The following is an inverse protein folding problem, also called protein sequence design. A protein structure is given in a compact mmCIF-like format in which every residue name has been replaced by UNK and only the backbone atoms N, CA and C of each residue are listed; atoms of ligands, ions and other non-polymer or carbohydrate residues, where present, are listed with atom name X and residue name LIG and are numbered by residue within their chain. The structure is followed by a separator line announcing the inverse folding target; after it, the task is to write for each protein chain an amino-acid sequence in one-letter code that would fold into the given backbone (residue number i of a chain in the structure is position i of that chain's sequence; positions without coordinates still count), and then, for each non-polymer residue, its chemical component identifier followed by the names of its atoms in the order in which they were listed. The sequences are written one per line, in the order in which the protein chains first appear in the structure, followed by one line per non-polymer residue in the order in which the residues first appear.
data_IF_425813639943
#
_entry.id   IF_425813639943
#
_cell.length_a   1.000
_cell.length_b   1.000
_cell.length_c   1.000
_cell.angle_alpha   90.00
_cell.angle_beta   90.00
_cell.angle_gamma   90.00
#
_symmetry.space_group_name_H-M   'P 1'
#
loop_
_entity.id
_entity.type
_entity.pdbx_description
1 polymer ?
#
# COMPACT_ATOMS: atom_id res chain seq x y z
N UNK A 1 8.25 21.49 23.84
CA UNK A 1 7.87 20.60 22.67
C UNK A 1 6.73 19.10 23.16
N UNK A 2 6.14 19.38 22.61
CA UNK A 2 5.17 17.91 22.74
C UNK A 2 4.81 16.87 21.23
N UNK A 3 5.20 15.55 21.50
CA UNK A 3 5.16 14.82 20.27
C UNK A 3 4.08 13.90 20.96
N UNK A 4 3.15 13.78 19.52
CA UNK A 4 1.91 13.16 19.42
C UNK A 4 2.19 12.32 18.39
N UNK A 5 2.12 11.01 18.60
CA UNK A 5 2.28 9.82 17.81
C UNK A 5 0.41 9.42 17.47
N UNK A 6 0.23 9.52 16.36
CA UNK A 6 -0.93 8.59 15.82
C UNK A 6 -0.83 7.40 15.84
N UNK A 7 -2.07 6.52 16.35
CA UNK A 7 -2.57 5.25 16.71
C UNK A 7 -3.70 4.82 15.51
N UNK A 8 -3.63 3.70 14.68
CA UNK A 8 -2.71 2.92 14.48
C UNK A 8 -1.50 3.84 13.26
N UNK A 9 -0.22 3.50 13.26
CA UNK A 9 1.08 4.04 12.60
C UNK A 9 1.63 3.34 11.41
N UNK A 10 2.75 3.44 10.91
CA UNK A 10 3.65 2.06 10.01
C UNK A 10 3.00 0.85 9.65
N UNK A 11 3.58 -0.34 9.89
CA UNK A 11 3.26 -1.70 9.21
C UNK A 11 2.19 -1.58 8.83
N UNK A 12 1.81 -2.68 7.84
CA UNK A 12 -0.21 -3.25 7.80
C UNK A 12 0.66 -4.66 7.38
N UNK A 13 -0.58 -5.61 7.58
CA UNK A 13 -0.40 -6.74 7.33
C UNK A 13 -0.28 -7.09 6.28
N UNK A 14 -0.69 -5.90 5.17
CA UNK A 14 -0.31 -6.77 3.88
C UNK A 14 0.68 -6.42 3.44
N UNK A 15 1.45 -5.58 3.69
CA UNK A 15 3.05 -4.84 3.92
C UNK A 15 3.85 -6.54 4.87
N UNK A 16 4.02 -6.29 6.25
CA UNK A 16 4.61 -7.53 6.75
C UNK A 16 3.99 -8.88 5.77
N UNK A 17 3.68 -9.36 5.10
CA UNK A 17 3.35 -10.72 4.96
C UNK A 17 4.33 -10.15 2.89
N UNK A 18 4.61 -8.72 2.75
CA UNK A 18 5.04 -9.23 1.40
C UNK A 18 6.49 -8.88 1.94
N UNK A 19 6.78 -8.58 2.66
CA UNK A 19 8.70 -8.36 3.36
C UNK A 19 8.79 -9.49 3.98
N UNK A 20 7.98 -10.80 4.38
CA UNK A 20 8.36 -11.77 4.80
C UNK A 20 8.58 -12.80 3.92
N UNK A 21 7.75 -12.53 2.99
CA UNK A 21 7.89 -13.52 1.43
C UNK A 21 8.73 -13.30 0.76
N UNK A 22 9.50 -11.99 0.58
CA UNK A 22 10.87 -12.06 0.37
C UNK A 22 12.19 -12.72 0.99
N UNK A 23 11.93 -12.69 2.51
CA UNK A 23 12.72 -12.84 3.16
C UNK A 23 12.85 -14.48 3.39
N UNK A 24 11.63 -15.22 3.94
CA UNK A 24 11.59 -16.19 3.58
C UNK A 24 12.27 -17.21 2.45
N UNK A 25 12.05 -16.41 1.31
CA UNK A 25 12.69 -16.59 0.24
C UNK A 25 13.76 -17.03 -0.14
N UNK A 26 14.50 -15.83 0.71
CA UNK A 26 15.97 -15.82 0.27
C UNK A 26 16.59 -16.82 1.66
N UNK A 27 16.00 -17.27 2.84
CA UNK A 27 16.53 -18.22 3.48
C UNK A 27 16.24 -19.33 3.28
N UNK A 28 15.31 -19.54 2.24
CA UNK A 28 15.05 -21.28 2.07
C UNK A 28 15.27 -21.37 0.56
N UNK A 29 15.70 -20.56 -0.07
CA UNK A 29 15.96 -20.78 -1.93
C UNK A 29 17.72 -20.08 -2.01
N UNK A 30 18.05 -19.50 -1.39
CA UNK A 30 19.21 -18.01 -1.05
C UNK A 30 19.29 -17.19 -2.18
N UNK A 31 20.19 -16.27 -2.10
CA UNK A 31 20.67 -14.79 -3.20
C UNK A 31 20.91 -15.99 -4.66
N UNK A 32 20.80 -15.63 -5.47
CA UNK A 32 19.55 -14.10 -5.78
C UNK A 32 18.11 -14.30 -5.73
N UNK A 33 17.24 -13.84 -5.00
CA UNK A 33 15.92 -13.58 -5.56
C UNK A 33 15.56 -12.22 -6.36
N UNK A 34 14.80 -12.67 -6.90
CA UNK A 34 14.51 -11.07 -7.78
C UNK A 34 12.95 -10.94 -7.04
N UNK A 35 12.72 -9.24 -7.39
CA UNK A 35 11.89 -8.95 -7.04
C UNK A 35 11.06 -7.97 -7.78
N UNK A 36 9.93 -8.09 -8.64
CA UNK A 36 9.42 -6.93 -9.86
C UNK A 36 9.09 -5.95 -8.85
N UNK A 37 9.13 -4.75 -9.25
CA UNK A 37 9.24 -3.44 -8.94
C UNK A 37 9.51 -3.62 -7.00
N UNK A 38 9.34 -2.48 -6.38
CA UNK A 38 9.78 -2.53 -5.15
C UNK A 38 8.36 -2.85 -4.41
N UNK A 39 9.05 -4.08 -3.55
CA UNK A 39 8.29 -4.79 -2.76
C UNK A 39 6.98 -4.24 -2.06
N UNK A 40 7.34 -3.46 -1.37
CA UNK A 40 6.19 -1.75 -0.88
C UNK A 40 7.20 -1.05 -1.14
N UNK A 41 6.12 0.22 -1.06
CA UNK A 41 7.09 2.00 -1.38
C UNK A 41 7.74 1.84 -0.24
N UNK A 42 8.73 1.74 0.24
CA UNK A 42 9.82 2.25 0.93
C UNK A 42 11.15 1.97 0.87
N UNK A 43 11.90 2.89 0.57
CA UNK A 43 13.53 2.95 0.27
C UNK A 43 14.29 2.28 1.59
N UNK A 44 13.78 2.43 2.82
CA UNK A 44 15.01 1.68 3.78
C UNK A 44 14.50 -0.23 3.76
N UNK A 45 13.29 -0.70 3.53
CA UNK A 45 13.12 -2.00 3.56
C UNK A 45 13.32 -2.32 2.03
N UNK A 46 13.53 -1.49 0.75
CA UNK A 46 14.18 -2.17 -0.40
C UNK A 46 15.69 -2.13 -0.13
N UNK A 47 15.82 -1.04 0.60
CA UNK A 47 17.68 -1.06 0.88
C UNK A 47 18.05 -2.20 1.83
N UNK A 48 17.30 -2.59 2.62
CA UNK A 48 17.78 -3.67 3.34
C UNK A 48 17.17 -5.22 2.86
N UNK A 49 16.43 -5.62 2.03
CA UNK A 49 16.33 -6.79 1.51
C UNK A 49 17.43 -6.62 0.12
N UNK A 50 17.70 -5.48 -0.35
CA UNK A 50 19.28 -5.49 -1.63
C UNK A 50 19.99 -5.83 -0.67
N UNK A 51 20.53 -5.66 0.51
CA UNK A 51 21.58 -6.19 1.54
C UNK A 51 21.62 -7.59 1.98
N UNK A 52 20.60 -8.05 1.89
CA UNK A 52 20.47 -9.48 1.94
C UNK A 52 20.36 -10.54 0.56
N UNK A 53 20.49 -9.87 -0.32
CA UNK A 53 20.60 -10.72 -1.59
C UNK A 53 19.51 -10.66 -2.26
N UNK A 54 18.47 -9.97 -2.24
CA UNK A 54 16.90 -9.26 -3.54
C UNK A 54 17.38 -8.46 -4.29
N UNK A 55 17.04 -9.41 -5.85
CA UNK A 55 17.49 -8.03 -7.07
C UNK A 55 15.98 -7.66 -6.96
N UNK A 56 16.05 -6.19 -7.09
CA UNK A 56 14.85 -5.81 -8.04
C UNK A 56 14.82 -5.04 -9.37
N UNK A 57 14.05 -5.37 -9.94
CA UNK A 57 13.78 -5.45 -11.36
C UNK A 57 12.80 -4.56 -11.75
N UNK A 58 12.53 -4.38 -13.10
CA UNK A 58 11.64 -3.52 -13.53
C UNK A 58 10.58 -4.23 -14.22
N UNK A 59 11.11 -4.91 -15.24
CA UNK A 59 10.73 -6.14 -16.13
C UNK A 59 11.31 -7.66 -16.01
N UNK A 60 10.44 -8.61 -16.29
CA UNK A 60 11.13 -10.21 -16.27
C UNK A 60 12.25 -10.27 -17.06
N UNK A 61 12.47 -9.53 -18.24
CA UNK A 61 13.76 -10.12 -19.28
C UNK A 61 14.89 -9.92 -18.47
N UNK A 62 14.65 -9.04 -17.26
CA UNK A 62 15.94 -8.80 -16.74
C UNK A 62 16.27 -10.17 -15.39
N UNK A 63 15.56 -10.96 -15.19
CA UNK A 63 15.50 -11.88 -14.45
C UNK A 63 16.02 -13.38 -15.52
N UNK A 64 16.87 -14.11 -15.02
CA UNK A 64 17.54 -15.41 -16.29
C UNK A 64 16.47 -16.64 -16.54
N UNK A 65 16.39 -17.37 -17.20
CA UNK A 65 15.50 -18.28 -17.39
C UNK A 65 15.47 -19.30 -15.84
N UNK A 66 14.68 -19.70 -15.47
CA UNK A 66 14.07 -20.48 -14.74
C UNK A 66 14.41 -19.86 -13.01
N UNK A 67 14.49 -18.68 -13.20
CA UNK A 67 15.19 -17.81 -11.92
C UNK A 67 14.16 -17.49 -10.93
N UNK A 68 13.92 -17.39 -9.57
CA UNK A 68 13.40 -17.30 -8.92
C UNK A 68 12.83 -15.91 -8.49
N UNK A 69 11.16 -15.43 -8.93
CA UNK A 69 10.65 -13.69 -8.64
C UNK A 69 9.68 -13.80 -7.80
N UNK A 70 9.45 -12.72 -7.16
CA UNK A 70 8.38 -12.34 -6.05
C UNK A 70 7.66 -11.60 -7.02
N UNK A 71 6.41 -11.10 -7.01
CA UNK A 71 5.92 -10.13 -7.16
C UNK A 71 5.21 -9.60 -6.39
N UNK A 72 5.75 -7.89 -6.09
CA UNK A 72 5.23 -7.14 -5.12
C UNK A 72 3.77 -6.90 -4.27
N UNK A 73 3.84 -6.61 -3.16
CA UNK A 73 2.61 -6.18 -2.83
C UNK A 73 1.34 -5.85 -3.43
N UNK A 74 1.62 -4.97 -4.66
CA UNK A 74 0.95 -4.41 -5.56
C UNK A 74 -0.07 -4.92 -6.59
N UNK A 75 0.31 -6.45 -6.71
CA UNK A 75 -0.09 -7.78 -7.74
C UNK A 75 0.72 -7.19 -9.20
N UNK A 76 0.06 -7.43 -9.95
CA UNK A 76 0.68 -7.93 -11.15
C UNK A 76 -0.42 -7.92 -12.32
N UNK A 77 -0.64 -7.46 -13.20
CA UNK A 77 -1.46 -8.03 -14.64
C UNK A 77 -1.79 -9.32 -15.16
N UNK A 78 -2.07 -9.93 -15.99
CA UNK A 78 -2.65 -11.27 -16.19
C UNK A 78 -1.30 -11.10 -17.28
N UNK A 79 -0.97 -10.32 -17.92
CA UNK A 79 0.38 -10.56 -19.46
C UNK A 79 1.47 -10.66 -18.51
N UNK A 80 1.75 -9.76 -17.30
CA UNK A 80 3.04 -10.06 -16.40
C UNK A 80 3.26 -11.82 -16.01
N UNK A 81 1.98 -12.29 -15.39
CA UNK A 81 2.15 -13.80 -15.12
C UNK A 81 2.10 -14.60 -16.52
N UNK A 82 1.34 -14.55 -17.52
CA UNK A 82 1.90 -15.22 -18.73
C UNK A 82 3.50 -15.35 -19.01
N UNK A 83 3.96 -14.09 -19.21
CA UNK A 83 5.40 -13.99 -19.28
C UNK A 83 6.10 -14.59 -18.07
N UNK A 84 6.02 -14.47 -16.95
CA UNK A 84 6.90 -15.46 -16.19
C UNK A 84 6.66 -16.52 -16.27
N UNK A 85 5.53 -17.67 -16.70
CA UNK A 85 5.35 -19.12 -17.30
C UNK A 85 6.08 -19.08 -18.21
N UNK A 86 5.71 -18.29 -19.55
CA UNK A 86 6.30 -18.88 -20.78
C UNK A 86 7.86 -18.62 -20.45
N UNK A 87 8.75 -17.71 -19.54
CA UNK A 87 9.94 -17.67 -19.09
C UNK A 87 10.34 -19.27 -18.47
N UNK A 88 9.39 -19.85 -17.97
CA UNK A 88 9.80 -20.85 -16.91
C UNK A 88 10.26 -20.06 -15.59
N UNK A 89 9.66 -19.18 -15.21
CA UNK A 89 10.39 -18.48 -13.65
C UNK A 89 9.38 -19.14 -12.84
N UNK A 90 10.11 -19.36 -11.54
CA UNK A 90 9.54 -19.75 -10.32
C UNK A 90 9.37 -18.70 -9.61
N UNK A 91 7.50 -18.82 -9.41
CA UNK A 91 7.29 -17.26 -9.09
C UNK A 91 6.74 -17.20 -7.78
N UNK A 92 6.60 -16.44 -6.57
CA UNK A 92 6.15 -16.30 -5.53
C UNK A 92 5.38 -14.79 -5.49
N UNK A 93 3.77 -15.15 -5.10
CA UNK A 93 3.40 -14.05 -5.18
C UNK A 93 2.69 -13.46 -4.14
N UNK A 94 3.28 -12.30 -3.37
CA UNK A 94 3.49 -11.50 -2.60
C UNK A 94 1.66 -10.11 -2.57
N UNK A 95 1.47 -9.99 -3.43
CA UNK A 95 0.16 -9.40 -3.83
C UNK A 95 -0.82 -9.51 -2.29
N UNK A 96 -1.00 -8.17 -1.60
CA UNK A 96 -1.73 -7.86 -0.85
C UNK A 96 -2.62 -8.64 -0.98
N UNK A 97 -3.45 -9.87 0.32
CA UNK A 97 -4.71 -10.62 -0.48
C UNK A 97 -6.21 -9.21 -0.84
N UNK A 98 -6.10 -7.86 0.20
CA UNK A 98 -6.96 -6.78 -0.34
C UNK A 98 -7.07 -6.30 -1.86
N UNK A 99 -5.85 -6.15 -2.19
CA UNK A 99 -5.52 -6.34 -4.19
C UNK A 99 -5.86 -7.39 -4.67
N UNK A 100 -5.58 -8.49 -4.26
CA UNK A 100 -5.97 -9.74 -4.94
C UNK A 100 -7.70 -9.75 -5.01
N UNK A 101 -8.42 -9.37 -3.49
CA UNK A 101 -9.43 -8.98 -3.73
C UNK A 101 -10.50 -8.52 -4.89
N UNK A 102 -10.04 -7.12 -5.21
CA UNK A 102 -10.30 -5.70 -6.13
C UNK A 102 -10.06 -6.64 -7.59
N UNK A 103 -8.70 -7.17 -7.84
CA UNK A 103 -8.60 -8.21 -8.99
C UNK A 103 -9.29 -9.10 -9.32
N UNK A 104 -10.00 -9.94 -8.18
CA UNK A 104 -11.19 -10.93 -8.43
C UNK A 104 -12.67 -9.99 -8.78
N UNK A 105 -12.68 -8.93 -8.05
CA UNK A 105 -13.95 -8.02 -8.30
C UNK A 105 -14.31 -7.95 -9.37
N UNK A 106 -13.07 -6.92 -10.60
CA UNK A 106 -12.76 -6.54 -11.76
C UNK A 106 -13.15 -7.81 -12.74
N UNK A 107 -12.64 -9.33 -12.66
CA UNK A 107 -12.75 -10.12 -13.46
C UNK A 107 -14.15 -10.38 -13.55
N UNK A 108 -14.63 -10.22 -11.93
CA UNK A 108 -16.24 -11.01 -11.79
C UNK A 108 -16.96 -9.63 -12.66
N UNK A 109 -16.94 -8.54 -11.99
CA UNK A 109 -17.66 -7.91 -13.22
C UNK A 109 -17.72 -7.73 -14.87
N UNK A 110 -16.85 -7.77 -15.25
CA UNK A 110 -16.46 -8.29 -16.87
C UNK A 110 -17.16 -9.62 -17.13
N UNK A 111 -16.89 -10.03 -16.60
CA UNK A 111 -17.48 -11.72 -16.59
C UNK A 111 -18.87 -11.49 -16.62
N UNK A 112 -19.55 -10.91 -15.80
CA UNK A 112 -20.86 -10.59 -15.81
C UNK A 112 -21.45 -9.39 -17.07
N UNK A 113 -20.51 -8.87 -18.13
CA UNK A 113 -20.81 -8.26 -18.80
C UNK A 113 -21.17 -6.57 -18.70
N UNK A 114 -20.56 -6.02 -17.53
CA UNK A 114 -19.87 -4.86 -16.98
C UNK A 114 -18.57 -4.20 -17.67
N UNK A 115 -18.99 -3.06 -18.15
CA UNK A 115 -17.36 -2.50 -17.80
C UNK A 115 -17.19 -1.87 -16.57
N UNK A 116 -15.47 -1.64 -16.40
CA UNK A 116 -15.41 -1.03 -14.95
C UNK A 116 -14.59 0.00 -15.13
N UNK A 117 -14.87 0.68 -14.39
CA UNK A 117 -14.26 2.63 -13.62
C UNK A 117 -13.29 1.74 -12.70
N UNK A 118 -11.55 1.65 -12.98
CA UNK A 118 -10.65 2.04 -12.66
C UNK A 118 -10.38 3.01 -11.81
N UNK A 119 -11.17 3.81 -9.85
CA UNK A 119 -10.51 4.37 -9.33
C UNK A 119 -9.11 4.77 -8.70
N UNK A 120 -8.17 5.36 -9.65
CA UNK A 120 -6.78 4.89 -9.02
C UNK A 120 -5.61 5.95 -9.64
N UNK A 121 -4.42 6.44 -9.61
CA UNK A 121 -3.44 6.77 -9.95
C UNK A 121 -2.68 6.14 -11.02
N UNK A 122 -2.62 7.14 -12.60
CA UNK A 122 -1.99 6.32 -13.19
C UNK A 122 -0.71 6.04 -12.99
N UNK A 123 0.10 5.09 -13.45
CA UNK A 123 1.61 4.50 -13.27
C UNK A 123 1.61 4.04 -12.16
N UNK A 124 0.41 3.87 -11.21
CA UNK A 124 0.43 3.40 -9.75
C UNK A 124 0.82 1.91 -10.10
N UNK A 125 2.05 0.98 -9.39
CA UNK A 125 1.75 -0.59 -10.04
C UNK A 125 0.19 -0.82 -9.50
N UNK A 126 -0.10 -0.75 -8.53
CA UNK A 126 -1.32 -1.81 -7.87
C UNK A 126 -2.63 -1.33 -9.36
N UNK A 127 -2.75 0.23 -9.35
CA UNK A 127 -3.39 0.80 -10.76
C UNK A 127 -3.14 -0.30 -12.12
N UNK A 128 -1.88 -0.34 -12.74
CA UNK A 128 -1.50 -1.15 -14.01
C UNK A 128 -1.96 -2.50 -13.48
N UNK A 129 -1.48 -3.18 -12.37
CA UNK A 129 -1.70 -4.69 -11.85
C UNK A 129 -3.38 -4.76 -12.06
N UNK A 130 -4.12 -3.93 -11.60
CA UNK A 130 -6.12 -3.85 -11.73
C UNK A 130 -6.32 -3.75 -13.35
N UNK A 131 -5.88 -2.57 -13.72
CA UNK A 131 -6.52 -2.21 -15.37
C UNK A 131 -5.75 -3.86 -16.00
N UNK A 132 -4.73 -4.19 -15.80
CA UNK A 132 -4.02 -5.65 -16.36
C UNK A 132 -5.20 -6.89 -16.36
N UNK A 133 -6.06 -6.56 -15.66
CA UNK A 133 -6.78 -8.04 -15.45
C UNK A 133 -8.05 -8.26 -16.42
N UNK A 134 -7.65 -7.26 -17.50
CA UNK A 134 -8.47 -7.50 -18.67
C UNK A 134 -7.81 -6.98 -19.88
N UNK A 135 -8.08 -7.16 -21.00
CA UNK A 135 -7.68 -6.75 -22.21
C UNK A 135 -8.49 -5.20 -22.87
N UNK A 136 -9.77 -5.14 -22.41
CA UNK A 136 -10.49 -4.75 -22.73
C UNK A 136 -11.93 -3.88 -21.96
N UNK A 137 -12.49 -2.96 -21.63
CA UNK A 137 -13.78 -2.81 -20.82
C UNK A 137 -13.32 -2.67 -19.08
N UNK A 138 -11.88 -1.86 -19.24
CA UNK A 138 -11.57 -1.02 -18.17
C UNK A 138 -11.47 0.74 -18.50
N UNK A 139 -11.23 1.31 -17.75
CA UNK A 139 -11.36 2.93 -17.68
C UNK A 139 -11.06 3.49 -16.61
N UNK A 140 -9.73 4.10 -16.87
CA UNK A 140 -9.48 4.97 -15.38
C UNK A 140 -9.86 6.37 -15.18
N UNK A 141 -9.82 6.44 -14.23
CA UNK A 141 -10.49 7.85 -13.49
C UNK A 141 -9.58 8.18 -12.34
N UNK A 142 -9.00 9.24 -12.01
CA UNK A 142 -8.32 9.82 -11.19
C UNK A 142 -8.77 10.98 -10.39
N UNK A 143 -9.46 11.58 -10.93
CA UNK A 143 -10.47 13.04 -10.86
C UNK A 143 -11.81 13.19 -10.54
N UNK A 144 -12.67 13.81 -10.21
CA UNK A 144 -13.65 14.43 -10.35
C UNK A 144 -13.81 14.69 -12.07
N UNK A 145 -13.13 15.35 -12.65
CA UNK A 145 -13.18 16.30 -13.67
C UNK A 145 -13.40 15.15 -14.61
N UNK A 146 -12.24 13.63 -14.48
CA UNK A 146 -12.16 12.65 -15.47
C UNK A 146 -13.54 12.09 -15.69
N UNK A 147 -14.40 11.89 -15.24
CA UNK A 147 -15.94 10.88 -14.68
C UNK A 147 -16.14 11.80 -15.87
N UNK A 148 -16.59 13.11 -15.87
CA UNK A 148 -17.37 14.13 -17.60
C UNK A 148 -16.72 13.28 -18.52
N UNK A 149 -15.22 13.02 -18.50
CA UNK A 149 -15.06 12.74 -20.27
C UNK A 149 -14.95 10.87 -20.12
N UNK A 150 -15.48 10.72 -18.87
CA UNK A 150 -15.88 8.96 -19.55
C UNK A 150 -16.78 8.84 -20.70
N UNK A 151 -15.87 7.64 -21.70
CA UNK A 151 -16.68 7.14 -22.96
C UNK A 151 -16.93 5.95 -22.70
N UNK A 152 -18.30 5.28 -22.48
CA UNK A 152 -18.66 3.89 -21.99
C UNK A 152 -19.57 3.28 -23.10
N UNK A 153 -19.32 2.41 -23.11
CA UNK A 153 -20.19 1.40 -24.42
C UNK A 153 -22.07 1.29 -24.06
N UNK A 154 -21.67 1.09 -22.73
CA UNK A 154 -23.10 0.52 -21.71
C UNK A 154 -23.31 1.66 -20.40
N UNK A 155 -23.97 2.81 -20.33
CA UNK A 155 -24.02 3.68 -18.88
C UNK A 155 -24.92 2.22 -18.37
N UNK A 156 -25.45 1.55 -18.65
CA UNK A 156 -26.70 1.00 -18.11
C UNK A 156 -25.77 -0.20 -17.04
N UNK A 157 -24.44 -1.02 -17.89
CA UNK A 157 -23.63 -2.27 -17.29
C UNK A 157 -22.72 -1.14 -17.31
N UNK A 158 -22.56 -0.38 -16.33
CA UNK A 158 -21.18 -0.11 -15.15
C UNK A 158 -20.97 -0.01 -14.02
N UNK A 159 -19.66 -0.78 -13.84
CA UNK A 159 -19.33 -0.81 -12.43
C UNK A 159 -18.21 -0.08 -11.88
N UNK A 160 -17.63 0.32 -10.61
CA UNK A 160 -16.55 0.84 -10.61
C UNK A 160 -15.62 -0.55 -8.97
N UNK A 161 -14.22 0.32 -9.22
CA UNK A 161 -13.24 -0.35 -8.06
C UNK A 161 -12.22 1.03 -7.94
N UNK A 162 -11.90 0.98 -6.61
CA UNK A 162 -10.68 1.46 -6.28
C UNK A 162 -9.30 0.92 -6.12
N UNK A 163 -8.39 1.96 -6.26
CA UNK A 163 -7.02 1.57 -5.34
C UNK A 163 -7.31 1.74 -3.92
N UNK A 164 -6.31 0.95 -3.17
CA UNK A 164 -6.51 0.37 -1.89
C UNK A 164 -6.02 1.54 -0.99
N UNK A 165 -5.08 2.61 -1.87
CA UNK A 165 -4.93 3.41 -1.06
C UNK A 165 -4.79 4.70 -1.24
N UNK A 166 -6.12 5.26 -1.88
CA UNK A 166 -6.39 6.28 -1.80
C UNK A 166 -7.21 7.45 -0.75
N UNK A 167 -7.56 8.57 -1.10
CA UNK A 167 -7.68 9.38 0.02
C UNK A 167 -9.47 9.20 0.25
N UNK A 168 -9.91 8.73 1.03
CA UNK A 168 -11.15 8.05 1.29
C UNK A 168 -12.00 9.71 0.89
N UNK A 169 -11.78 10.65 1.15
CA UNK A 169 -12.83 11.89 0.43
C UNK A 169 -12.74 12.30 -0.72
N UNK A 170 -11.44 12.00 -1.40
CA UNK A 170 -11.38 12.22 -2.76
C UNK A 170 -12.02 11.19 -3.78
N UNK A 171 -12.20 9.81 -3.52
CA UNK A 171 -12.61 8.55 -3.64
C UNK A 171 -14.02 8.87 -3.43
N UNK A 172 -14.54 8.86 -2.08
CA UNK A 172 -16.03 9.70 -2.36
C UNK A 172 -16.61 10.88 -3.08
N UNK A 173 -15.71 11.63 -3.33
CA UNK A 173 -16.37 12.52 -4.14
C UNK A 173 -16.37 12.13 -5.77
N UNK A 174 -15.54 11.40 -6.25
CA UNK A 174 -15.42 10.64 -7.44
C UNK A 174 -16.64 9.59 -7.82
N UNK A 175 -17.08 8.62 -6.59
CA UNK A 175 -17.90 8.23 -6.65
C UNK A 175 -19.16 8.88 -6.71
N UNK A 176 -19.23 9.91 -5.93
CA UNK A 176 -20.50 10.56 -5.92
C UNK A 176 -21.14 11.20 -7.37
N UNK A 177 -20.10 11.54 -8.30
CA UNK A 177 -19.79 12.12 -9.30
C UNK A 177 -20.28 10.99 -10.31
N UNK A 178 -19.64 9.83 -10.94
CA UNK A 178 -20.11 8.71 -10.95
C UNK A 178 -21.57 8.10 -11.00
N UNK A 179 -22.21 8.11 -9.84
CA UNK A 179 -23.37 7.80 -9.43
C UNK A 179 -24.15 8.90 -9.48
N UNK A 180 -24.31 10.29 -10.28
CA UNK A 180 -24.73 11.10 -10.70
C UNK A 180 -24.93 11.31 -12.36
N UNK A 181 -23.80 10.67 -12.81
CA UNK A 181 -23.98 10.70 -14.32
C UNK A 181 -24.23 9.05 -14.57
N UNK A 182 -23.91 7.89 -13.94
CA UNK A 182 -24.55 6.82 -14.18
C UNK A 182 -25.23 6.20 -12.97
N UNK A 183 -26.36 6.42 -12.52
CA UNK A 183 -27.25 6.41 -12.09
C UNK A 183 -27.49 4.51 -11.22
N UNK A 184 -27.47 3.60 -12.59
CA UNK A 184 -27.24 2.37 -12.74
C UNK A 184 -26.00 1.79 -11.78
N UNK A 185 -24.70 2.60 -11.83
CA UNK A 185 -23.04 2.55 -11.87
C UNK A 185 -23.25 1.53 -10.74
N UNK A 186 -22.48 0.21 -10.69
CA UNK A 186 -22.21 -0.75 -9.61
C UNK A 186 -21.03 -0.53 -8.53
N UNK A 187 -21.30 -0.59 -7.47
CA UNK A 187 -20.17 -0.46 -6.58
C UNK A 187 -19.55 -1.92 -6.40
N UNK A 188 -17.92 -1.86 -5.57
CA UNK A 188 -17.76 -3.54 -4.41
C UNK A 188 -19.31 -3.87 -3.44
N UNK A 189 -18.99 -4.80 -3.30
CA UNK A 189 -20.20 -5.67 -1.94
C UNK A 189 -19.48 -5.10 -0.65
N UNK A 190 -18.05 -4.57 -0.56
CA UNK A 190 -17.40 -4.17 0.53
C UNK A 190 -16.17 -2.74 -0.17
N UNK A 191 -16.07 -1.74 0.59
CA UNK A 191 -15.08 -0.56 0.09
C UNK A 191 -14.10 -1.46 -0.06
N UNK A 192 -13.19 -0.81 -1.20
CA UNK A 192 -11.56 -1.51 -1.97
C UNK A 192 -10.90 -0.38 -1.21
N UNK A 193 -10.89 0.50 -0.91
CA UNK A 193 -9.52 1.05 0.23
C UNK A 193 -9.73 0.13 1.27
N UNK A 194 -8.51 -0.14 1.92
CA UNK A 194 -8.16 -0.99 3.03
C UNK A 194 -8.39 -0.48 4.25
N UNK A 195 -8.46 -1.68 5.44
CA UNK A 195 -9.08 -1.08 6.56
C UNK A 195 -7.34 -0.51 7.28
N UNK A 196 -6.66 -0.73 6.75
CA UNK A 196 -5.11 0.01 7.10
C UNK A 196 -5.12 1.55 6.48
N UNK A 197 -5.04 1.68 5.34
CA UNK A 197 -5.67 3.38 4.83
C UNK A 197 -6.66 3.62 5.84
N UNK A 198 -7.97 3.08 5.79
CA UNK A 198 -8.77 4.23 6.55
C UNK A 198 -8.49 4.28 7.79
N UNK A 199 -8.03 3.44 9.05
CA UNK A 199 -7.53 3.67 9.82
C UNK A 199 -6.58 4.67 10.52
N UNK A 200 -5.32 4.69 9.12
CA UNK A 200 -4.55 5.71 9.27
C UNK A 200 -4.88 7.10 9.11
N UNK A 201 -5.74 7.10 8.02
CA UNK A 201 -6.25 8.48 7.46
C UNK A 201 -7.31 9.05 8.80
N UNK A 202 -8.11 8.02 9.14
CA UNK A 202 -8.73 8.53 10.58
C UNK A 202 -7.75 8.66 12.22
N UNK A 203 -7.08 8.10 11.71
CA UNK A 203 -5.93 8.41 13.05
C UNK A 203 -4.92 10.03 12.90
N UNK A 204 -5.01 10.30 11.65
CA UNK A 204 -4.40 11.64 10.97
C UNK A 204 -5.60 12.76 11.35
N UNK A 205 -6.49 12.25 10.88
CA UNK A 205 -8.12 13.25 10.99
C UNK A 205 -7.69 13.84 12.17
N UNK A 206 -8.20 12.60 13.60
CA UNK A 206 -8.19 13.24 14.72
C UNK A 206 -6.76 13.91 15.83
N UNK A 207 -5.69 13.41 15.23
CA UNK A 207 -4.34 14.22 15.38
C UNK A 207 -4.21 15.29 14.85
N UNK A 208 -4.30 15.58 13.64
CA UNK A 208 -3.80 16.59 13.27
C UNK A 208 -4.49 18.08 13.59
N UNK A 209 -5.29 18.88 14.22
CA UNK A 209 -6.46 19.30 14.50
C UNK A 209 -5.51 20.09 15.50
N UNK A 210 -4.59 18.93 16.78
CA UNK A 210 -3.75 19.03 18.01
C UNK A 210 -2.61 19.51 17.48
N UNK A 211 -2.49 19.37 16.64
CA UNK A 211 -0.58 19.20 16.32
C UNK A 211 -0.90 20.92 15.30
N UNK A 212 0.25 21.79 15.64
CA UNK A 212 1.19 22.63 14.70
C UNK A 212 1.65 22.56 13.63
N UNK A 213 1.92 20.92 13.55
CA UNK A 213 2.74 20.62 12.28
C UNK A 213 2.92 19.13 12.71
N UNK A 214 2.68 18.26 10.98
CA UNK A 214 2.58 16.30 11.18
C UNK A 214 4.04 16.31 10.42
N UNK A 215 4.33 15.42 10.66
CA UNK A 215 5.68 14.53 10.62
C UNK A 215 5.22 13.44 9.96
N UNK A 216 5.13 13.31 8.43
CA UNK A 216 4.91 11.99 7.88
C UNK A 216 5.88 10.97 7.94
N UNK A 217 6.24 9.89 8.47
CA UNK A 217 7.46 8.96 8.12
C UNK A 217 6.74 7.84 6.48
N UNK A 218 7.22 7.77 5.32
CA UNK A 218 7.08 7.83 4.40
C UNK A 218 7.87 8.04 3.27
N UNK A 219 8.02 6.86 2.21
CA UNK A 219 8.64 8.08 0.49
C UNK A 219 8.00 8.55 0.04
N UNK A 220 8.17 9.44 -0.86
CA UNK A 220 7.49 10.07 -2.14
C UNK A 220 6.85 9.23 -2.44
N UNK A 221 7.03 8.25 -3.23
CA UNK A 221 6.49 7.50 -4.02
C UNK A 221 5.38 6.70 -3.62
N UNK A 222 5.44 6.68 -2.46
CA UNK A 222 3.96 5.49 -1.47
C UNK A 222 3.15 6.51 -1.28
N UNK A 223 1.87 5.77 -2.08
CA UNK A 223 0.73 6.47 -2.02
C UNK A 223 -0.49 6.76 -0.74
N UNK A 224 -0.04 5.30 -0.08
CA UNK A 224 -0.61 6.12 1.82
C UNK A 224 -0.16 6.99 1.95
N UNK A 225 1.30 6.87 2.30
CA UNK A 225 2.37 8.16 2.76
C UNK A 225 1.95 9.52 2.43
N UNK A 226 1.51 9.71 1.36
CA UNK A 226 1.19 11.11 0.37
C UNK A 226 -0.02 11.34 1.18
N UNK A 227 -1.12 11.01 0.87
CA UNK A 227 -2.60 10.88 1.27
C UNK A 227 -2.48 11.11 2.54
N UNK A 228 -1.44 10.57 3.98
CA UNK A 228 -1.75 10.75 5.08
C UNK A 228 -1.25 12.28 5.49
N UNK A 229 -0.06 12.98 4.67
CA UNK A 229 0.37 14.47 4.38
C UNK A 229 -0.88 15.20 4.15
N UNK A 230 -1.64 15.05 2.85
CA UNK A 230 -2.69 15.72 2.00
C UNK A 230 -3.76 15.47 3.35
N UNK A 231 -3.96 14.26 3.88
CA UNK A 231 -5.08 14.67 5.04
C UNK A 231 -4.69 16.39 6.15
N UNK A 232 -3.66 15.41 6.66
CA UNK A 232 -3.36 16.42 7.92
C UNK A 232 -3.26 17.99 7.46
N UNK A 233 -2.80 18.03 6.02
CA UNK A 233 -3.11 19.43 5.61
C UNK A 233 -4.36 20.23 5.44
N UNK A 234 -5.00 19.11 5.16
CA UNK A 234 -6.15 19.27 4.60
C UNK A 234 -7.39 19.82 6.15
N UNK A 235 -6.89 19.10 7.33
CA UNK A 235 -7.31 19.46 8.66
C UNK A 235 -6.73 20.38 9.24
N UNK A 236 -5.88 21.57 8.50
CA UNK A 236 -5.06 22.39 8.69
C UNK A 236 -3.59 22.95 9.28
N UNK A 237 -2.94 21.32 9.79
CA UNK A 237 -1.99 21.42 10.04
C UNK A 237 -1.08 22.05 9.06
N UNK A 238 0.21 22.15 8.90
CA UNK A 238 1.43 22.35 8.33
C UNK A 238 1.97 20.31 8.03
N UNK A 239 2.06 20.02 6.99
CA UNK A 239 2.33 18.90 7.09
C UNK A 239 3.60 18.53 6.26
N UNK A 240 5.15 17.54 6.32
CA UNK A 240 5.75 17.28 5.66
C UNK A 240 6.15 16.02 5.93
N UNK A 241 6.90 15.02 4.74
CA UNK A 241 7.42 13.73 4.92
C UNK A 241 8.75 13.78 5.05
N UNK A 242 9.21 12.70 5.27
CA UNK A 242 10.76 12.55 5.77
C UNK A 242 10.91 10.79 5.30
N UNK A 243 11.43 10.47 4.56
CA UNK A 243 12.36 9.57 4.12
C UNK A 243 12.95 8.28 5.56
N UNK A 244 13.69 9.68 6.41
CA UNK A 244 14.40 9.14 7.47
C UNK A 244 14.72 10.22 8.26
N UNK A 245 14.88 10.64 9.75
CA UNK A 245 15.12 11.31 10.71
C UNK A 245 16.37 12.50 10.08
N UNK A 246 17.05 11.77 9.44
CA UNK A 246 17.67 12.98 8.73
C UNK A 246 17.35 14.16 8.19
N UNK A 247 16.54 13.61 6.88
CA UNK A 247 15.49 14.93 5.89
C UNK A 247 14.37 15.54 6.80
N UNK A 248 14.64 15.71 8.40
CA UNK A 248 13.82 16.35 8.82
C UNK A 248 14.47 17.70 9.00
N UNK A 249 13.97 18.87 8.71
CA UNK A 249 14.50 20.45 9.01
C UNK A 249 14.17 20.65 10.21
N UNK A 250 14.72 21.82 10.50
CA UNK A 250 14.42 22.06 12.06
C UNK A 250 13.55 23.12 11.60
N UNK A 251 13.95 23.72 10.40
CA UNK A 251 12.84 24.96 10.55
C UNK A 251 11.64 24.90 10.74
N UNK A 252 10.83 23.35 10.43
CA UNK A 252 9.72 22.36 10.25
C UNK A 252 8.84 22.87 12.21
N UNK A 253 10.03 22.79 12.60
CA UNK A 253 9.43 22.35 13.72
C UNK A 253 9.80 23.79 15.10
N UNK A 254 10.86 24.60 14.44
CA UNK A 254 11.11 25.77 15.48
C UNK A 254 9.50 26.43 15.77
N UNK A 255 9.49 26.64 16.90
CA UNK A 255 8.64 27.32 17.65
C UNK A 255 7.68 26.68 17.73
N UNK A 256 7.09 25.27 17.68
CA UNK A 256 5.84 24.54 17.49
C UNK A 256 5.81 23.77 18.90
N UNK A 257 4.42 24.21 19.78
CA UNK A 257 4.32 23.27 20.73
C UNK A 257 4.08 22.12 20.35
N UNK A 258 3.10 21.71 19.69
CA UNK A 258 3.16 20.18 18.95
C UNK A 258 3.26 20.08 17.87
N UNK A 259 4.21 18.72 17.95
CA UNK A 259 4.06 18.40 16.50
C UNK A 259 3.24 16.85 16.96
N UNK A 260 2.78 16.99 15.22
CA UNK A 260 2.30 15.40 15.39
C UNK A 260 3.11 14.12 14.26
N UNK A 261 3.77 13.20 14.71
CA UNK A 261 3.91 12.32 14.20
C UNK A 261 3.21 10.72 13.70
N UNK A 262 3.13 10.47 12.23
CA UNK A 262 2.60 9.41 12.04
C UNK A 262 3.26 8.90 10.85
N UNK A 263 3.21 7.52 9.93
CA UNK A 263 4.00 6.74 9.32
C UNK A 263 3.10 6.14 8.65
N UNK A 264 3.35 6.14 7.27
CA UNK A 264 2.84 4.93 6.50
C UNK A 264 2.61 3.93 6.31
N UNK A 265 1.57 2.82 5.64
CA UNK A 265 1.00 1.60 5.91
C UNK A 265 2.45 0.43 5.75
N UNK A 266 3.60 1.18 4.59
CA UNK A 266 4.94 0.85 4.37
C UNK A 266 6.19 1.79 5.31
N UNK A 267 5.85 2.00 6.05
CA UNK A 267 7.18 2.60 6.50
C UNK A 267 7.27 1.70 8.44
N UNK A 268 8.83 1.01 8.35
CA UNK A 268 9.04 0.48 9.44
C UNK A 268 8.99 0.96 10.74
N UNK A 269 8.58 0.41 12.12
CA UNK A 269 8.57 1.24 13.39
C UNK A 269 9.87 2.10 13.48
N UNK A 270 11.36 1.16 13.07
CA UNK A 270 12.62 1.72 13.36
C UNK A 270 12.84 2.95 13.21
N UNK A 271 12.22 3.48 11.82
CA UNK A 271 12.28 4.91 11.10
C UNK A 271 11.06 5.97 11.74
N UNK A 272 10.50 5.50 12.71
CA UNK A 272 9.69 6.53 13.47
C UNK A 272 10.32 6.44 14.71
N UNK A 273 10.83 5.36 15.33
CA UNK A 273 12.06 5.54 16.59
C UNK A 273 12.87 6.34 16.45
N UNK A 274 14.01 6.42 15.00
CA UNK A 274 14.88 7.61 14.72
C UNK A 274 14.35 8.70 14.76
N UNK A 275 13.06 8.71 14.05
CA UNK A 275 12.58 10.37 14.19
C UNK A 275 12.35 10.86 15.04
N UNK A 276 11.72 10.42 16.07
CA UNK A 276 11.07 10.65 17.41
C UNK A 276 12.75 11.21 18.78
N UNK A 277 13.55 9.95 18.27
CA UNK A 277 14.91 10.32 19.03
C UNK A 277 15.65 11.97 18.46
N UNK A 278 15.54 11.77 16.90
CA UNK A 278 16.00 13.11 16.77
C UNK A 278 15.04 14.32 17.24
N UNK A 279 13.76 14.31 17.20
CA UNK A 279 13.11 15.14 17.99
C UNK A 279 13.29 15.63 19.01
N UNK A 280 13.77 14.78 19.87
CA UNK A 280 14.04 14.67 21.34
C UNK A 280 15.56 15.48 21.67
N UNK A 281 16.35 15.32 20.61
CA UNK A 281 17.52 15.66 20.49
C UNK A 281 17.31 17.81 19.84
N UNK A 282 15.88 17.61 19.15
CA UNK A 282 15.67 18.89 19.24
C UNK A 282 14.56 19.62 19.88
N UNK A 283 14.71 19.24 20.88
CA UNK A 283 14.10 20.02 22.32
C UNK A 283 12.41 19.40 22.43
N UNK A 284 12.44 17.92 22.17
CA UNK A 284 11.13 17.53 22.55
C UNK A 284 11.16 17.33 23.65
N UNK A 285 10.30 17.38 24.45
CA UNK A 285 10.24 17.14 26.25
C UNK A 285 8.99 15.86 26.55
N UNK A 286 8.49 15.80 25.89
CA UNK A 286 7.28 14.69 26.09
C UNK A 286 7.46 13.71 24.81
N UNK A 287 6.93 12.52 24.75
CA UNK A 287 5.98 11.86 23.73
C UNK A 287 5.23 10.94 23.85
N UNK A 288 4.04 11.28 23.62
CA UNK A 288 2.46 10.80 23.30
C UNK A 288 2.05 9.87 22.29
N UNK A 289 1.74 8.89 22.86
CA UNK A 289 1.19 7.99 22.13
C UNK A 289 -0.79 8.38 21.64
N UNK A 290 -1.42 9.03 20.98
CA UNK A 290 -3.05 8.93 21.35
C UNK A 290 -3.81 7.53 21.21
N UNK A 291 -4.82 7.75 21.41
CA UNK A 291 -5.75 6.48 21.25
C UNK A 291 -6.31 6.29 19.67
N UNK A 292 -6.45 4.99 19.90
CA UNK A 292 -7.01 4.59 18.17
C UNK A 292 -7.60 3.13 18.24
N UNK A 293 -7.32 2.12 16.88
CA UNK A 293 -7.86 1.08 17.31
C UNK A 293 -6.49 0.20 16.70
N UNK A 294 -6.36 -0.87 17.69
CA UNK A 294 -5.73 -2.09 17.50
C UNK A 294 -5.42 -3.09 16.18
N UNK A 295 -4.84 -3.42 15.25
CA UNK A 295 -5.04 -3.51 14.14
C UNK A 295 -4.60 -4.90 14.35
N UNK A 296 -5.62 -6.21 14.14
CA UNK A 296 -4.87 -7.65 14.62
C UNK A 296 -5.44 -8.71 13.08
N UNK A 297 -4.88 -7.91 11.68
CA UNK A 297 -5.16 -9.04 10.66
C UNK A 297 -3.90 -9.77 10.96
N UNK A 298 -4.19 -10.23 10.22
CA UNK A 298 -3.00 -11.53 9.96
C UNK A 298 -3.16 -12.06 8.52
N UNK A 299 -2.01 -12.20 7.79
CA UNK A 299 -2.25 -12.65 6.12
C UNK A 299 -1.08 -13.86 6.13
N UNK A 300 -1.49 -15.12 6.18
CA UNK A 300 -0.51 -16.07 5.63
C UNK A 300 0.49 -16.56 4.55
N UNK A 301 1.47 -16.51 5.16
CA UNK A 301 2.59 -16.61 3.64
C UNK A 301 2.37 -17.50 2.54
N UNK A 302 2.44 -17.58 1.20
CA UNK A 302 2.84 -18.17 0.13
C UNK A 302 2.85 -19.57 0.56
N UNK A 303 2.21 -20.58 0.59
CA UNK A 303 1.92 -21.98 1.20
C UNK A 303 3.33 -22.62 0.90
N UNK A 304 4.05 -22.32 -0.68
CA UNK A 304 5.15 -22.74 -0.59
C UNK A 304 6.52 -22.04 0.36
N UNK A 305 6.35 -21.23 0.94
CA UNK A 305 7.09 -20.49 1.68
C UNK A 305 6.28 -20.43 2.98
N UNK A 306 5.51 -21.26 3.55
CA UNK A 306 5.20 -21.43 5.02
C UNK A 306 5.62 -22.39 5.79
N UNK A 307 6.46 -22.37 6.82
CA UNK A 307 6.95 -23.27 7.39
C UNK A 307 5.74 -24.78 7.78
N UNK A 308 7.00 -25.62 7.12
CA UNK A 308 6.16 -27.15 7.73
C UNK A 308 5.42 -26.99 9.35
N UNK A 309 4.17 -27.07 9.62
CA UNK A 309 3.50 -26.91 11.02
C UNK A 309 4.53 -28.09 11.59
N UNK A 310 5.15 -27.60 12.72
CA UNK A 310 6.41 -28.87 13.70
C UNK A 310 5.45 -29.33 14.35
N UNK A 311 4.10 -29.27 14.91
CA UNK A 311 3.60 -29.26 16.21
C UNK A 311 2.39 -30.62 15.57
N UNK A 312 2.64 -31.03 14.15
CA UNK A 312 2.10 -32.76 13.40
C UNK A 312 3.15 -33.48 13.69
N UNK A 313 4.47 -33.63 13.95
CA UNK A 313 5.34 -34.80 13.85
C UNK A 313 5.53 -35.18 15.18
N UNK A 314 4.76 -35.09 16.52
CA UNK A 314 5.05 -36.35 17.70
C UNK A 314 3.39 -36.26 18.27
N UNK A 315 3.30 -37.57 17.01
CA UNK A 315 2.11 -38.26 17.22
C UNK A 315 2.40 -39.53 16.68
N UNK A 316 3.12 -40.51 16.64
CA UNK A 316 3.66 -41.51 16.50
C UNK A 316 4.87 -42.59 16.98
N UNK A 317 4.59 -42.91 18.42
CA UNK A 317 5.61 -43.75 19.31
C UNK A 317 4.82 -45.06 19.18
N UNK A 318 5.33 -46.55 19.67
CA UNK A 318 4.65 -47.56 20.17
C UNK A 318 4.07 -47.82 20.75
#
# INVERSE_FOLDING_TARGET
MEVLLANPRGFCAGVERAIETVQRALELLGAPIYVRHEIVHNRYVVDDLRAKGAVFVDELDEVPPGGTVIFSAHGVSKQVRADAERRGLKVFDATCPLVTKVHVEVIRMLRAGHEVVMIGHRGHPETEGTMGQAANGMHLVETVADVARLDVADPERLAYVTQTTLSIDDAKAIVAELKKRFPSIRGPKKDDICYATQNRQDAVKFMAPQCDVVIVVGSPNSSNSNRLREVAQNMGAHAYMVDRAADLRPEWIADKRRVGVTAGASAPQVLVDELIARLKELGAQSVRQLDGITERVVFSLPRALAQPDQSRSSGVGP
#
